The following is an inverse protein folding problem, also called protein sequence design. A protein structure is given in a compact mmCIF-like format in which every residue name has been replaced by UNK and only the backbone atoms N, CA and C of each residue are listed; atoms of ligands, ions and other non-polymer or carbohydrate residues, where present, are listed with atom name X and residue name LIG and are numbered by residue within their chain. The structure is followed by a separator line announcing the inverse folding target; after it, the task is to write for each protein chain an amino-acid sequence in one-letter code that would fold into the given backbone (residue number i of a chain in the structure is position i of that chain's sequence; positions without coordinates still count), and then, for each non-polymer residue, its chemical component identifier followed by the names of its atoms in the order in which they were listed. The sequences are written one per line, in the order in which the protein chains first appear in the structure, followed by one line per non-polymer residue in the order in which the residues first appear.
data_IF_183808250041
#
_entry.id   IF_183808250041
#
_cell.length_a   1.000
_cell.length_b   1.000
_cell.length_c   1.000
_cell.angle_alpha   90.00
_cell.angle_beta   90.00
_cell.angle_gamma   90.00
#
_symmetry.space_group_name_H-M   'P 1'
#
loop_
_entity.id
_entity.type
_entity.pdbx_description
1 polymer ?
#
# COMPACT_ATOMS: atom_id res chain seq x y z
N UNK A 1 -3.19 8.22 4.70
CA UNK A 1 -3.64 6.99 5.82
C UNK A 1 -3.40 6.67 6.98
N UNK A 2 -4.72 7.32 7.93
CA UNK A 2 -4.97 7.32 8.97
C UNK A 2 -5.44 5.67 9.73
N UNK A 3 -5.97 5.61 8.75
CA UNK A 3 -6.86 3.59 9.39
C UNK A 3 -5.57 2.00 9.10
N UNK A 4 -4.50 2.80 9.21
CA UNK A 4 -3.54 1.65 8.62
C UNK A 4 -3.84 0.50 9.62
N UNK A 5 -4.01 -1.04 8.98
CA UNK A 5 -4.12 -2.46 9.61
C UNK A 5 -3.02 -3.13 9.95
N UNK A 6 -2.71 -3.12 10.86
CA UNK A 6 -1.58 -3.87 11.54
C UNK A 6 -1.08 -4.87 11.53
N UNK A 7 -2.18 -5.48 11.21
CA UNK A 7 -2.82 -7.25 10.47
C UNK A 7 -2.47 -7.93 9.58
N UNK A 8 -2.78 -6.77 8.43
CA UNK A 8 -2.72 -6.66 7.46
C UNK A 8 -0.66 -6.39 6.93
N UNK A 9 -0.02 -5.46 7.54
CA UNK A 9 0.86 -5.33 7.42
C UNK A 9 1.98 -6.67 8.17
N UNK A 10 1.37 -7.11 9.05
CA UNK A 10 2.58 -8.01 9.58
C UNK A 10 2.01 -9.23 9.17
N UNK A 11 0.55 -9.62 8.06
CA UNK A 11 0.71 -10.91 7.07
C UNK A 11 1.90 -10.22 5.71
N UNK A 12 1.93 -9.07 5.56
CA UNK A 12 2.86 -8.82 4.68
C UNK A 12 4.10 -8.76 4.85
N UNK A 13 4.88 -8.84 5.77
CA UNK A 13 5.62 -9.18 6.49
C UNK A 13 6.28 -10.85 6.17
N UNK A 14 5.34 -11.33 6.01
CA UNK A 14 5.72 -13.00 6.19
C UNK A 14 5.96 -13.27 4.62
N UNK A 15 5.75 -12.68 3.40
CA UNK A 15 6.32 -12.87 2.32
C UNK A 15 7.85 -12.46 1.99
N UNK A 16 8.81 -12.62 2.86
CA UNK A 16 9.97 -12.31 2.86
C UNK A 16 11.10 -12.95 1.78
N UNK A 17 10.29 -13.67 0.74
CA UNK A 17 11.06 -13.96 -0.67
C UNK A 17 11.36 -13.05 -1.86
N UNK A 18 9.91 -11.89 -1.52
CA UNK A 18 9.79 -11.04 -2.54
C UNK A 18 10.41 -10.22 -2.70
N UNK A 19 10.57 -9.11 -3.53
CA UNK A 19 11.28 -7.90 -3.79
C UNK A 19 10.80 -7.07 -3.78
N UNK A 20 9.32 -7.24 -3.88
CA UNK A 20 8.25 -6.26 -2.94
C UNK A 20 6.95 -7.06 -3.30
N UNK A 21 6.11 -6.93 -1.39
CA UNK A 21 4.59 -7.14 -1.57
C UNK A 21 3.73 -6.04 -1.65
N UNK A 22 2.84 -6.37 -2.76
CA UNK A 22 2.25 -5.02 -2.98
C UNK A 22 0.37 -5.07 -2.87
N UNK A 23 -0.06 -4.36 -1.97
CA UNK A 23 -1.64 -4.84 -2.37
C UNK A 23 -2.17 -4.04 -3.06
N UNK A 24 -3.30 -4.76 -4.03
CA UNK A 24 -4.02 -4.52 -5.45
C UNK A 24 -5.16 -4.91 -5.63
N UNK A 25 -6.38 -4.37 -5.73
CA UNK A 25 -7.86 -4.22 -5.92
C UNK A 25 -8.07 -3.45 -7.16
N UNK A 26 -9.30 -3.88 -7.48
CA UNK A 26 -9.58 -3.42 -9.02
C UNK A 26 -8.76 -3.10 -10.31
N UNK A 27 -7.37 -4.41 -9.95
CA UNK A 27 -7.16 -3.46 -11.07
C UNK A 27 -5.97 -2.18 -10.65
N UNK A 28 -5.82 -1.93 -9.68
CA UNK A 28 -5.10 -0.32 -9.16
C UNK A 28 -3.99 -1.20 -8.15
N UNK A 29 -2.63 -0.91 -8.12
CA UNK A 29 -1.88 -1.12 -6.64
C UNK A 29 -1.95 -0.50 -5.95
N UNK A 30 -1.52 -0.59 -4.65
CA UNK A 30 -1.23 0.61 -3.43
C UNK A 30 0.39 0.52 -3.37
N UNK A 31 0.97 1.46 -3.79
CA UNK A 31 2.70 1.66 -3.72
C UNK A 31 2.82 1.75 -2.61
N UNK A 32 2.45 2.91 -1.71
CA UNK A 32 2.29 3.13 -0.49
C UNK A 32 2.40 2.71 0.72
N UNK A 33 1.36 1.56 0.55
CA UNK A 33 1.49 0.94 1.74
C UNK A 33 1.55 -0.26 1.32
N UNK A 34 3.00 -0.42 0.81
CA UNK A 34 3.59 -1.85 0.86
C UNK A 34 4.57 -2.28 1.46
N UNK A 35 5.25 -3.34 1.23
CA UNK A 35 6.50 -3.71 1.54
C UNK A 35 7.83 -3.94 0.95
N UNK A 36 9.01 -3.59 1.00
CA UNK A 36 9.93 -3.12 -0.07
C UNK A 36 11.10 -4.23 1.05
N UNK A 37 11.69 -4.62 -0.36
CA UNK A 37 13.11 -5.56 0.09
C UNK A 37 13.82 -4.41 -0.10
N UNK A 38 15.15 -4.59 0.29
CA UNK A 38 16.33 -3.77 0.33
C UNK A 38 16.90 -3.95 -1.20
N UNK A 39 16.80 -5.26 -1.58
CA UNK A 39 17.60 -5.53 -2.89
C UNK A 39 16.82 -4.39 -4.07
N UNK A 40 15.30 -3.46 -4.02
CA UNK A 40 15.19 -2.72 -4.62
C UNK A 40 15.67 -1.35 -4.62
N UNK A 41 16.39 -1.13 -3.98
CA UNK A 41 17.26 0.12 -2.85
C UNK A 41 18.10 0.97 -4.57
N UNK A 42 18.99 -0.32 -5.72
CA UNK A 42 19.54 0.72 -6.60
C UNK A 42 18.62 1.12 -7.80
N UNK A 43 17.62 0.47 -8.23
CA UNK A 43 16.83 0.66 -8.88
C UNK A 43 15.78 2.01 -8.66
N UNK A 44 14.98 1.74 -7.32
CA UNK A 44 14.82 2.93 -7.13
C UNK A 44 16.02 4.85 -6.60
N UNK A 45 17.02 4.36 -6.30
CA UNK A 45 17.71 5.24 -6.36
C UNK A 45 18.41 6.01 -7.96
N UNK A 46 18.39 5.07 -8.90
CA UNK A 46 18.29 5.39 -10.26
C UNK A 46 17.47 5.63 -11.16
N UNK A 47 16.18 5.58 -10.48
CA UNK A 47 14.71 6.20 -10.54
C UNK A 47 15.04 7.89 -10.51
N UNK A 48 15.12 8.15 -9.28
CA UNK A 48 15.28 9.35 -8.40
C UNK A 48 16.20 9.83 -9.45
N UNK A 49 17.90 9.55 -9.58
CA UNK A 49 18.83 10.23 -10.47
C UNK A 49 17.99 10.48 -11.81
N UNK A 50 17.44 9.94 -12.38
CA UNK A 50 16.30 10.53 -13.45
C UNK A 50 15.37 11.13 -13.91
N UNK A 51 15.04 11.20 -13.04
CA UNK A 51 13.62 12.20 -12.03
C UNK A 51 12.74 11.26 -13.11
N UNK A 52 12.13 9.84 -12.87
CA UNK A 52 11.31 9.14 -12.93
C UNK A 52 10.52 9.02 -11.48
N UNK A 53 9.92 10.04 -11.34
CA UNK A 53 9.32 9.77 -9.61
C UNK A 53 7.97 8.91 -9.29
N UNK A 54 7.79 8.21 -10.44
CA UNK A 54 6.83 7.35 -10.25
C UNK A 54 6.86 6.00 -10.22
N UNK A 55 6.29 5.86 -8.78
CA UNK A 55 6.59 4.14 -8.29
C UNK A 55 5.82 3.43 -8.74
N UNK A 56 4.87 3.42 -9.52
CA UNK A 56 4.20 2.32 -10.48
C UNK A 56 5.20 2.18 -11.37
N UNK A 57 5.99 2.80 -11.74
CA UNK A 57 7.67 2.45 -13.17
C UNK A 57 8.33 1.50 -12.26
N UNK A 58 8.49 1.86 -11.21
CA UNK A 58 9.39 1.13 -10.54
C UNK A 58 8.80 -0.34 -10.18
N UNK A 59 7.23 -0.48 -9.71
CA UNK A 59 6.83 -1.93 -9.62
C UNK A 59 6.95 -2.81 -10.75
N UNK A 60 6.91 -2.43 -11.86
CA UNK A 60 6.34 -3.01 -13.27
C UNK A 60 8.26 -3.66 -13.24
N UNK A 61 9.40 -2.77 -13.13
CA UNK A 61 10.73 -3.31 -13.36
C UNK A 61 11.18 -4.49 -12.27
N UNK A 62 9.87 -4.48 -10.80
CA UNK A 62 10.25 -5.87 -9.88
C UNK A 62 10.02 -6.73 -10.67
N UNK A 63 10.98 -8.29 -10.46
CA UNK A 63 11.04 -9.54 -10.96
C UNK A 63 10.16 -10.13 -9.97
N UNK A 64 10.58 -10.00 -8.72
CA UNK A 64 9.83 -10.92 -7.53
C UNK A 64 8.81 -10.00 -6.93
N UNK A 65 7.56 -10.29 -7.26
CA UNK A 65 6.35 -9.38 -6.59
C UNK A 65 5.67 -10.34 -6.06
N UNK A 66 4.73 -9.88 -4.59
CA UNK A 66 3.80 -10.52 -4.17
C UNK A 66 2.50 -9.36 -4.46
N UNK A 67 1.52 -10.06 -5.19
CA UNK A 67 0.60 -9.18 -5.07
C UNK A 67 -0.48 -9.50 -3.76
N UNK A 68 -0.92 -8.82 -2.86
CA UNK A 68 -2.24 -9.34 -2.20
C UNK A 68 -3.57 -8.48 -2.33
N UNK A 69 -4.09 -9.62 -3.18
CA UNK A 69 -5.39 -9.10 -3.91
C UNK A 69 -6.70 -9.31 -3.00
N UNK A 70 -7.52 -8.68 -3.84
CA UNK A 70 -9.13 -8.29 -2.69
C UNK A 70 -9.37 -9.30 -1.87
N UNK A 71 -9.21 -10.35 -1.99
CA UNK A 71 -10.03 -11.66 -1.40
C UNK A 71 -9.18 -11.89 0.15
N UNK A 72 -7.65 -11.60 0.06
CA UNK A 72 -6.81 -11.65 0.89
C UNK A 72 -6.85 -10.40 1.81
N UNK A 73 -7.06 -9.45 1.17
CA UNK A 73 -7.15 -7.62 2.18
C UNK A 73 -7.78 -8.04 2.73
N UNK A 74 -9.87 -8.34 2.44
CA UNK A 74 -10.87 -8.30 2.89
C UNK A 74 -11.03 -9.38 4.25
N UNK A 75 -9.92 -10.23 4.45
CA UNK A 75 -9.80 -10.91 5.47
C UNK A 75 -9.18 -10.52 6.70
N UNK A 76 -8.66 -8.64 6.65
CA UNK A 76 -8.22 -7.96 7.74
C UNK A 76 -8.94 -6.95 7.45
N UNK A 77 -9.11 -6.49 6.69
CA UNK A 77 -10.28 -4.74 6.37
C UNK A 77 -11.28 -4.97 5.31
N UNK A 78 -12.22 -5.55 5.36
CA UNK A 78 -13.70 -5.86 4.66
C UNK A 78 -14.18 -4.08 4.55
N UNK A 79 -13.80 -2.82 4.56
CA UNK A 79 -13.72 -1.85 4.81
C UNK A 79 -13.04 -1.30 3.85
N UNK A 80 -11.84 -2.00 3.63
CA UNK A 80 -10.65 -1.41 3.03
C UNK A 80 -10.30 0.07 3.63
N UNK A 81 -10.41 0.69 4.55
CA UNK A 81 -10.05 1.93 5.33
C UNK A 81 -8.60 1.92 5.34
N UNK A 82 -8.08 0.81 5.50
CA UNK A 82 -6.40 1.36 5.61
C UNK A 82 -5.63 1.61 4.34
N UNK A 83 -6.35 1.72 3.33
CA UNK A 83 -5.58 2.31 2.20
C UNK A 83 -6.36 3.96 1.62
N UNK A 84 -7.30 4.48 2.82
CA UNK A 84 -8.23 5.75 2.66
C UNK A 84 -6.64 7.03 2.76
N UNK A 85 -6.52 7.47 1.92
CA UNK A 85 -6.05 8.59 1.99
C UNK A 85 -6.29 10.25 2.04
N UNK A 86 -5.76 10.83 2.95
CA UNK A 86 -6.20 12.22 3.32
C UNK A 86 -5.63 13.21 1.70
N UNK A 87 -6.09 14.34 1.00
CA UNK A 87 -5.18 14.43 -0.23
C UNK A 87 -5.62 15.60 0.07
N UNK A 88 -6.96 16.10 0.39
CA UNK A 88 -7.36 16.76 0.57
C UNK A 88 -8.71 17.65 1.69
N UNK A 89 -9.50 18.34 1.87
CA UNK A 89 -9.97 18.77 3.19
C UNK A 89 -11.56 17.86 3.06
N UNK A 90 -12.01 17.19 2.26
CA UNK A 90 -13.68 16.70 1.72
C UNK A 90 -12.40 15.24 2.23
N UNK A 91 -11.60 14.71 1.56
CA UNK A 91 -10.84 13.75 2.21
C UNK A 91 -10.81 13.37 4.03
N UNK A 92 -10.19 14.56 4.85
CA UNK A 92 -10.33 14.88 5.64
C UNK A 92 -11.92 14.85 6.50
N UNK A 93 -12.82 15.72 6.23
CA UNK A 93 -13.74 15.61 7.24
C UNK A 93 -14.33 14.60 7.05
N UNK A 94 -14.18 13.52 5.96
CA UNK A 94 -14.53 11.70 5.38
C UNK A 94 -13.86 11.31 6.93
N UNK A 95 -12.60 11.23 7.20
CA UNK A 95 -11.91 10.69 8.05
C UNK A 95 -12.45 11.32 9.21
N UNK A 96 -13.04 12.63 9.60
CA UNK A 96 -13.48 12.54 10.76
C UNK A 96 -15.00 11.67 10.96
N UNK A 97 -15.50 11.32 10.05
CA UNK A 97 -16.70 11.04 10.21
C UNK A 97 -16.75 9.58 10.69
N UNK A 98 -15.55 8.92 9.82
CA UNK A 98 -14.95 7.45 10.19
C UNK A 98 -14.89 7.34 11.46
N UNK A 99 -14.38 7.98 12.09
CA UNK A 99 -13.69 8.33 13.39
C UNK A 99 -14.85 7.96 14.02
N UNK A 100 -15.53 8.95 13.97
CA UNK A 100 -16.80 9.21 14.98
C UNK A 100 -18.07 8.09 15.03
N UNK A 101 -18.29 7.35 14.08
CA UNK A 101 -18.71 6.11 13.52
C UNK A 101 -18.15 5.23 14.40
N UNK A 102 -16.49 4.78 14.37
CA UNK A 102 -16.45 3.71 15.09
C UNK A 102 -16.32 4.01 16.96
N UNK A 103 -16.29 5.25 16.99
CA UNK A 103 -16.34 5.28 18.50
C UNK A 103 -17.60 5.13 19.56
N UNK A 104 -18.40 5.53 18.63
CA UNK A 104 -20.18 5.13 19.08
C UNK A 104 -20.15 3.83 19.16
#
# INVERSE_FOLDING_TARGET
MPFVNVDLVRYMLKFKDFDAVVPRFNGYTEPLHAVYSKNVLPMIENQIKKDELRINETIKKIKKIKYIEKEEIEKFDKAKLCFFNINDKNDFEEAKRIINEKRA
#
